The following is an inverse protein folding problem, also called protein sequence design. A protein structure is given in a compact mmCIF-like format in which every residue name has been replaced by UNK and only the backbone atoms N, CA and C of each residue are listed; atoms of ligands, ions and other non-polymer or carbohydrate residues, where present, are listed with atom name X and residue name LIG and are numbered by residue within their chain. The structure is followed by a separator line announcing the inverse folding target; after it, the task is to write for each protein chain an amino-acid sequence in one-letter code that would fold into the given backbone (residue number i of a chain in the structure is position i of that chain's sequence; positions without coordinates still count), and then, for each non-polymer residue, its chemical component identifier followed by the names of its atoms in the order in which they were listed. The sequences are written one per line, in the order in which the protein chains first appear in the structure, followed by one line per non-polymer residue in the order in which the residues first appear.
data_IF_265896905173
#
_entry.id   IF_265896905173
#
_cell.length_a   1.000
_cell.length_b   1.000
_cell.length_c   1.000
_cell.angle_alpha   90.00
_cell.angle_beta   90.00
_cell.angle_gamma   90.00
#
_symmetry.space_group_name_H-M   'P 1'
#
loop_
_entity.id
_entity.type
_entity.pdbx_description
1 polymer ?
#
# COMPACT_ATOMS: atom_id res chain seq x y z
N UNK A 1 -16.96 4.42 -18.49
CA UNK A 1 -17.07 5.06 -19.37
C UNK A 1 -15.66 6.05 -19.30
N UNK A 2 -14.37 5.49 -19.88
CA UNK A 2 -13.39 6.73 -20.44
C UNK A 2 -13.25 8.02 -20.44
N UNK A 3 -12.56 9.01 -19.14
CA UNK A 3 -12.42 9.73 -19.23
C UNK A 3 -12.05 10.43 -20.68
N UNK A 4 -12.19 11.71 -21.69
CA UNK A 4 -11.54 12.15 -22.59
C UNK A 4 -10.41 12.58 -21.74
N UNK A 5 -9.62 13.10 -22.73
CA UNK A 5 -8.31 14.05 -22.15
C UNK A 5 -8.46 15.49 -21.18
N UNK A 6 -9.70 15.78 -21.60
CA UNK A 6 -10.27 17.24 -21.31
C UNK A 6 -10.68 16.87 -19.67
N UNK A 7 -11.63 16.28 -19.85
CA UNK A 7 -12.21 15.69 -18.08
C UNK A 7 -10.99 15.71 -17.39
N UNK A 8 -9.64 15.03 -18.11
CA UNK A 8 -9.07 14.41 -17.33
C UNK A 8 -7.60 15.13 -16.73
N UNK A 9 -7.70 16.61 -17.88
CA UNK A 9 -6.98 17.54 -17.73
C UNK A 9 -7.66 18.28 -16.44
N UNK A 10 -9.08 18.38 -16.49
CA UNK A 10 -9.67 19.24 -15.57
C UNK A 10 -9.55 18.56 -14.25
N UNK A 11 -9.75 17.28 -14.36
CA UNK A 11 -9.27 16.73 -12.59
C UNK A 11 -7.55 16.79 -11.87
N UNK A 12 -7.18 16.67 -13.44
CA UNK A 12 -5.96 16.66 -12.69
C UNK A 12 -5.25 18.42 -12.37
N UNK A 13 -5.73 19.43 -12.71
CA UNK A 13 -5.49 20.78 -12.42
C UNK A 13 -6.59 21.00 -11.11
N UNK A 14 -7.63 20.63 -10.84
CA UNK A 14 -8.32 20.31 -9.86
C UNK A 14 -7.63 19.74 -8.32
N UNK A 15 -6.80 18.55 -9.07
CA UNK A 15 -6.40 17.93 -6.87
C UNK A 15 -5.06 18.77 -7.44
N UNK A 16 -4.27 18.88 -8.31
CA UNK A 16 -2.46 19.43 -8.02
C UNK A 16 -2.46 20.89 -7.92
N UNK A 17 -3.18 21.61 -8.90
CA UNK A 17 -3.13 23.03 -8.86
C UNK A 17 -2.35 23.27 -10.32
N UNK A 18 -1.86 22.09 -10.91
CA UNK A 18 -1.72 22.24 -12.11
C UNK A 18 -2.04 23.15 -13.60
N UNK A 19 -1.29 23.66 -14.52
CA UNK A 19 -2.30 24.65 -15.05
C UNK A 19 -2.99 23.53 -16.18
N UNK A 20 -4.53 23.57 -16.46
CA UNK A 20 -5.13 22.75 -17.68
C UNK A 20 -4.40 22.25 -18.90
N UNK A 21 -4.03 23.95 -19.68
CA UNK A 21 -2.90 23.56 -20.82
C UNK A 21 -2.52 23.20 -21.14
N UNK A 22 -1.65 22.33 -19.59
CA UNK A 22 -0.14 21.54 -19.70
C UNK A 22 -0.68 20.32 -19.47
N UNK A 23 -1.61 19.93 -18.98
CA UNK A 23 -1.86 18.75 -18.62
C UNK A 23 -2.51 18.33 -19.82
N UNK A 24 -3.10 18.62 -20.74
CA UNK A 24 -4.15 18.70 -21.73
C UNK A 24 -2.96 18.50 -22.97
N UNK A 25 -2.19 18.98 -23.15
CA UNK A 25 -0.90 18.73 -23.73
C UNK A 25 -0.12 17.26 -23.04
N UNK A 26 0.26 16.78 -22.09
CA UNK A 26 0.15 15.75 -21.99
C UNK A 26 -0.15 14.81 -22.11
N UNK A 27 -1.33 14.68 -22.06
CA UNK A 27 -2.63 13.76 -21.99
C UNK A 27 -2.30 13.38 -23.72
N UNK A 28 -2.42 14.72 -24.87
CA UNK A 28 -2.63 14.58 -26.04
C UNK A 28 -1.67 14.03 -26.73
N UNK A 29 0.25 14.51 -25.91
CA UNK A 29 0.80 13.15 -26.91
C UNK A 29 0.86 11.85 -26.13
N UNK A 30 -0.12 11.41 -25.81
CA UNK A 30 -0.35 10.22 -25.19
C UNK A 30 0.16 9.28 -23.64
N UNK A 31 0.45 10.27 -22.82
CA UNK A 31 0.26 10.01 -21.43
C UNK A 31 -1.14 9.27 -21.05
N UNK A 32 -1.24 8.10 -20.32
CA UNK A 32 -2.69 8.23 -19.60
C UNK A 32 -2.94 8.83 -18.68
N UNK A 33 -4.28 8.93 -18.38
CA UNK A 33 -4.71 9.56 -17.39
C UNK A 33 -4.28 9.04 -15.79
N UNK A 34 -3.73 7.60 -15.88
CA UNK A 34 -3.14 7.12 -14.71
C UNK A 34 -1.66 7.34 -14.50
N UNK A 35 -0.76 7.63 -15.35
CA UNK A 35 0.56 7.80 -15.46
C UNK A 35 0.81 9.38 -15.00
N UNK A 36 -0.44 10.19 -15.55
CA UNK A 36 -0.83 11.79 -15.35
C UNK A 36 -1.01 11.83 -13.72
N UNK A 37 -1.50 11.06 -13.30
CA UNK A 37 -1.99 11.57 -12.04
C UNK A 37 -0.84 11.01 -11.05
N UNK A 38 -0.34 9.72 -11.02
CA UNK A 38 0.97 9.50 -10.19
C UNK A 38 2.25 10.85 -10.29
N UNK A 39 2.01 11.07 -11.85
CA UNK A 39 3.58 11.95 -12.24
C UNK A 39 3.04 12.98 -11.24
N UNK A 40 1.81 13.80 -11.17
CA UNK A 40 1.36 15.17 -10.81
C UNK A 40 1.12 14.84 -9.48
N UNK A 41 0.94 13.86 -8.43
CA UNK A 41 1.54 13.39 -7.24
C UNK A 41 2.90 13.51 -6.40
N UNK A 42 3.96 13.02 -8.03
CA UNK A 42 5.12 13.09 -7.33
C UNK A 42 5.75 13.94 -7.25
N UNK A 43 5.23 14.74 -8.93
CA UNK A 43 5.87 16.14 -8.62
C UNK A 43 5.59 17.55 -7.67
N UNK A 44 4.24 17.01 -7.32
CA UNK A 44 3.98 17.91 -6.45
C UNK A 44 4.70 17.51 -5.22
N UNK A 45 4.99 16.20 -4.44
CA UNK A 45 5.51 16.15 -3.49
C UNK A 45 7.10 16.00 -3.35
N UNK A 46 7.61 16.25 -4.74
CA UNK A 46 8.96 16.54 -5.02
C UNK A 46 9.63 17.75 -5.27
N UNK A 47 8.08 18.59 -5.42
CA UNK A 47 8.46 19.52 -6.37
C UNK A 47 9.28 19.55 -7.81
N UNK A 48 9.42 18.41 -8.08
CA UNK A 48 10.11 18.56 -9.40
C UNK A 48 9.13 18.37 -10.85
N UNK A 49 9.45 19.29 -11.56
CA UNK A 49 8.40 19.46 -12.91
C UNK A 49 7.87 17.86 -13.17
N UNK A 50 6.37 18.21 -13.47
CA UNK A 50 6.04 16.83 -14.02
C UNK A 50 6.10 15.93 -15.49
N UNK A 51 6.97 16.66 -15.84
CA UNK A 51 7.60 16.24 -17.20
C UNK A 51 8.80 15.41 -17.10
N UNK A 52 9.69 15.94 -15.72
CA UNK A 52 10.84 15.19 -15.20
C UNK A 52 10.39 13.94 -14.95
N UNK A 53 9.72 13.89 -14.27
CA UNK A 53 8.52 12.77 -13.51
C UNK A 53 8.63 11.32 -14.65
N UNK A 54 7.75 12.27 -15.70
CA UNK A 54 7.28 11.38 -16.97
C UNK A 54 8.46 10.50 -17.49
N UNK A 55 9.80 11.67 -18.04
CA UNK A 55 10.99 10.95 -18.32
C UNK A 55 11.19 9.90 -17.55
N UNK A 56 11.58 9.86 -15.73
CA UNK A 56 11.99 8.78 -15.12
C UNK A 56 11.25 7.71 -15.32
N UNK A 57 9.91 8.04 -15.79
CA UNK A 57 9.07 7.28 -15.38
C UNK A 57 9.03 5.89 -17.55
N UNK A 58 9.81 6.73 -18.26
CA UNK A 58 9.79 5.67 -19.54
C UNK A 58 10.35 4.51 -19.27
N UNK A 59 12.07 4.25 -18.30
CA UNK A 59 12.33 3.31 -18.02
C UNK A 59 11.93 2.30 -17.42
N UNK A 60 11.76 3.50 -15.66
CA UNK A 60 11.69 2.67 -14.73
C UNK A 60 10.06 2.71 -14.46
N UNK A 61 9.80 1.76 -13.42
CA UNK A 61 8.38 1.44 -12.36
C UNK A 61 8.39 3.20 -11.79
N UNK A 62 7.18 2.98 -10.98
CA UNK A 62 6.86 3.90 -10.43
C UNK A 62 7.41 3.86 -9.10
N UNK A 63 7.97 2.85 -8.14
CA UNK A 63 8.69 2.29 -7.47
C UNK A 63 10.21 3.05 -7.34
N UNK A 64 10.89 2.81 -8.30
CA UNK A 64 11.91 3.46 -8.90
C UNK A 64 11.83 5.33 -9.40
N UNK A 65 10.99 5.48 -9.92
CA UNK A 65 10.80 6.85 -9.77
C UNK A 65 10.99 7.95 -8.90
N UNK A 66 9.79 7.06 -7.51
CA UNK A 66 9.99 7.61 -6.16
C UNK A 66 11.20 7.55 -5.69
N UNK A 67 12.05 6.81 -5.68
CA UNK A 67 13.64 6.05 -5.09
C UNK A 67 14.19 7.45 -5.34
N UNK A 68 13.81 7.32 -6.90
CA UNK A 68 14.96 8.80 -7.96
C UNK A 68 14.44 10.07 -7.30
N UNK A 69 13.15 10.44 -7.05
CA UNK A 69 12.83 11.18 -6.50
C UNK A 69 12.96 12.04 -5.09
N UNK A 70 14.03 10.97 -4.42
CA UNK A 70 14.36 11.28 -2.95
C UNK A 70 13.28 10.85 -1.62
N UNK A 71 12.08 10.62 -2.52
CA UNK A 71 10.64 10.01 -2.09
C UNK A 71 10.65 9.20 -1.06
N UNK A 72 11.55 9.21 -0.23
CA UNK A 72 11.87 7.98 1.05
C UNK A 72 10.62 7.83 1.45
N UNK A 73 10.38 5.95 2.18
CA UNK A 73 8.58 6.61 3.20
C UNK A 73 8.56 7.80 3.74
N UNK A 74 9.13 8.10 5.01
CA UNK A 74 8.79 9.03 5.78
C UNK A 74 9.19 10.16 4.76
N UNK A 75 9.40 10.58 3.86
CA UNK A 75 9.22 11.66 3.51
C UNK A 75 8.17 12.11 2.38
N UNK A 76 7.92 10.92 1.78
CA UNK A 76 6.55 10.42 1.24
C UNK A 76 5.33 10.86 1.98
N UNK A 77 5.29 9.94 3.21
CA UNK A 77 4.33 10.35 3.78
C UNK A 77 4.13 11.40 4.57
N UNK A 78 4.78 12.42 4.76
CA UNK A 78 4.94 13.59 5.45
C UNK A 78 4.52 14.68 4.34
N UNK A 79 4.87 14.77 3.27
CA UNK A 79 4.36 15.37 2.07
C UNK A 79 3.11 15.04 1.42
N UNK A 80 2.48 13.84 1.72
CA UNK A 80 1.59 13.09 1.19
C UNK A 80 0.00 13.60 2.35
N UNK A 81 0.71 13.85 3.86
CA UNK A 81 -0.58 14.54 4.63
C UNK A 81 -0.12 16.40 4.45
N UNK A 82 0.58 16.71 4.01
CA UNK A 82 0.49 18.30 3.91
C UNK A 82 -0.47 17.89 2.70
N UNK A 83 -0.70 17.78 1.51
CA UNK A 83 -0.94 17.13 0.37
C UNK A 83 -2.60 17.08 0.69
N UNK A 84 -3.01 16.54 1.47
CA UNK A 84 -3.93 15.94 1.91
C UNK A 84 -5.04 16.90 2.77
N UNK A 85 -3.98 17.86 3.25
CA UNK A 85 -4.49 19.08 4.32
C UNK A 85 -5.34 20.02 3.66
N UNK A 86 -3.71 20.12 2.49
CA UNK A 86 -3.65 21.39 1.53
C UNK A 86 -5.11 21.44 0.51
N UNK A 87 -5.61 20.22 0.14
CA UNK A 87 -6.65 20.09 -0.70
C UNK A 87 -7.50 19.68 -0.14
N UNK A 88 -8.12 19.96 1.38
CA UNK A 88 -9.28 19.29 1.30
C UNK A 88 -10.55 20.32 1.05
N UNK A 89 -11.77 19.29 0.83
CA UNK A 89 -13.05 20.10 -0.07
C UNK A 89 -13.35 21.38 1.16
N UNK A 90 -14.06 22.52 -0.09
CA UNK A 90 -14.22 24.05 0.51
C UNK A 90 -15.61 23.71 1.62
N UNK A 91 -16.48 22.73 1.61
CA UNK A 91 -17.10 22.24 2.81
C UNK A 91 -16.63 21.33 3.99
N UNK A 92 -15.43 21.13 3.84
CA UNK A 92 -14.99 20.67 5.09
C UNK A 92 -15.09 21.10 6.07
N UNK A 93 -15.39 20.84 7.00
CA UNK A 93 -15.85 20.37 8.53
C UNK A 93 -14.53 20.95 9.36
N UNK A 94 -13.56 20.39 8.68
CA UNK A 94 -12.21 20.68 9.59
C UNK A 94 -11.30 21.47 8.57
N UNK A 95 -10.52 22.27 9.55
CA UNK A 95 -9.58 23.46 8.85
C UNK A 95 -8.23 22.11 8.93
N UNK A 96 -7.13 22.92 7.76
CA UNK A 96 -5.94 22.24 7.48
C UNK A 96 -5.15 22.10 8.78
N UNK A 97 -4.94 22.94 9.79
CA UNK A 97 -4.19 22.28 10.91
C UNK A 97 -4.59 21.24 11.56
N UNK A 98 -5.69 21.39 12.42
CA UNK A 98 -6.88 19.98 12.65
C UNK A 98 -6.49 19.18 11.65
N UNK A 99 -6.72 18.96 10.73
CA UNK A 99 -6.50 18.01 9.80
C UNK A 99 -5.00 17.00 9.45
N UNK A 100 -4.06 17.99 9.65
CA UNK A 100 -2.54 17.77 9.49
C UNK A 100 -2.91 17.43 10.65
N UNK A 101 -2.91 17.59 11.97
CA UNK A 101 -2.93 17.21 13.44
C UNK A 101 -2.83 15.82 13.42
N UNK A 102 -4.37 15.42 13.31
CA UNK A 102 -4.96 14.16 13.06
C UNK A 102 -3.92 13.78 12.36
N UNK A 103 -3.66 13.79 11.50
CA UNK A 103 -3.29 12.73 10.33
C UNK A 103 -1.94 12.45 10.46
N UNK A 104 -0.81 13.51 11.02
CA UNK A 104 0.38 12.76 11.81
C UNK A 104 0.55 12.29 12.94
N UNK A 105 -1.29 12.05 13.54
CA UNK A 105 -1.49 10.85 14.55
C UNK A 105 -1.83 9.52 14.33
N UNK A 106 -1.93 9.17 12.71
CA UNK A 106 -2.15 8.18 12.31
C UNK A 106 -3.74 8.24 11.84
N UNK A 107 -4.43 8.85 11.94
CA UNK A 107 -5.91 9.00 11.60
C UNK A 107 -5.64 9.13 10.34
N UNK A 108 -6.93 8.45 9.47
CA UNK A 108 -7.31 8.60 8.12
C UNK A 108 -7.97 9.94 7.60
N UNK A 109 -7.57 10.52 6.59
CA UNK A 109 -8.15 11.87 6.29
C UNK A 109 -9.87 11.66 6.21
N UNK A 110 -10.72 10.34 5.30
CA UNK A 110 -11.58 9.87 5.72
C UNK A 110 -12.26 9.97 7.49
N UNK A 111 -11.47 9.30 8.16
CA UNK A 111 -12.16 9.35 9.44
C UNK A 111 -12.02 10.20 10.54
N UNK A 112 -11.03 11.50 9.86
CA UNK A 112 -10.87 12.95 10.35
C UNK A 112 -12.43 13.83 9.71
N UNK A 113 -12.68 13.33 8.64
CA UNK A 113 -13.75 13.83 7.68
C UNK A 113 -15.15 13.66 8.55
N UNK A 114 -15.34 12.20 8.80
CA UNK A 114 -16.11 10.90 9.11
C UNK A 114 -16.78 11.54 10.64
N UNK A 115 -15.79 11.91 11.68
CA UNK A 115 -15.56 12.41 12.68
C UNK A 115 -16.32 13.59 13.25
N UNK A 116 -15.83 14.46 12.43
CA UNK A 116 -16.12 15.76 12.54
C UNK A 116 -17.37 16.28 11.94
N UNK A 117 -18.22 15.69 11.23
CA UNK A 117 -19.43 15.49 11.05
C UNK A 117 -20.15 14.70 12.27
N UNK A 118 -19.60 13.96 12.68
CA UNK A 118 -20.81 13.31 13.25
C UNK A 118 -20.46 14.36 15.18
N UNK A 119 -19.47 15.11 14.97
CA UNK A 119 -19.28 15.96 16.40
C UNK A 119 -20.02 16.64 15.94
N UNK A 120 -20.23 17.42 14.78
CA UNK A 120 -21.42 18.15 14.63
C UNK A 120 -22.89 18.11 14.75
N UNK A 121 -22.68 16.88 14.49
CA UNK A 121 -24.37 16.61 14.76
C UNK A 121 -24.45 16.21 16.30
N UNK A 122 -23.70 15.41 16.77
CA UNK A 122 -23.58 15.13 18.28
C UNK A 122 -23.72 16.13 19.53
N UNK A 123 -23.14 17.76 19.10
CA UNK A 123 -22.77 18.31 19.82
C UNK A 123 -21.41 18.12 20.54
N UNK A 124 -20.86 17.35 20.33
CA UNK A 124 -19.49 17.06 20.53
C UNK A 124 -18.24 17.31 19.83
N UNK A 125 -16.79 16.75 20.71
CA UNK A 125 -15.57 17.62 20.01
C UNK A 125 -15.09 16.56 19.06
N UNK A 126 -14.30 16.68 17.98
CA UNK A 126 -13.30 16.08 17.45
C UNK A 126 -12.79 15.26 17.67
N UNK A 127 -12.58 15.95 19.18
CA UNK A 127 -11.02 14.80 20.16
C UNK A 127 -12.03 13.98 20.56
N UNK A 128 -13.29 13.99 21.19
CA UNK A 128 -14.16 13.12 21.19
C UNK A 128 -14.47 12.20 20.74
N UNK A 129 -14.60 12.47 19.66
CA UNK A 129 -15.51 11.25 18.50
C UNK A 129 -14.46 10.81 17.86
N UNK A 130 -13.58 10.94 17.42
CA UNK A 130 -12.54 10.26 16.56
C UNK A 130 -12.01 9.09 16.89
N UNK A 131 -11.35 9.19 18.13
CA UNK A 131 -11.25 7.85 18.99
C UNK A 131 -12.11 6.87 19.00
N UNK A 132 -13.49 6.81 18.94
CA UNK A 132 -14.40 6.32 19.36
C UNK A 132 -14.06 5.04 18.26
N UNK A 133 -13.70 5.32 16.80
CA UNK A 133 -13.56 4.11 15.94
C UNK A 133 -12.91 3.47 15.75
N UNK A 134 -13.24 2.02 16.17
CA UNK A 134 -11.57 0.96 16.68
C UNK A 134 -11.81 0.05 15.43
N UNK A 135 -10.74 -1.13 15.45
CA UNK A 135 -11.20 -2.20 14.41
C UNK A 135 -12.60 -3.02 15.26
N UNK A 136 -12.90 -3.18 16.64
CA UNK A 136 -14.16 -3.93 16.70
C UNK A 136 -15.35 -2.58 16.85
N UNK A 137 -15.14 -1.59 16.59
CA UNK A 137 -16.30 -0.46 16.77
C UNK A 137 -16.07 0.29 15.37
N UNK A 138 -17.05 -0.12 14.51
CA UNK A 138 -17.17 0.81 12.99
C UNK A 138 -18.02 2.21 13.24
N UNK A 139 -18.14 2.90 12.26
CA UNK A 139 -18.52 4.59 11.87
C UNK A 139 -20.07 4.17 11.91
N UNK A 140 -20.86 3.08 12.37
CA UNK A 140 -22.34 3.05 12.33
C UNK A 140 -22.56 2.81 13.70
N UNK A 141 -21.85 1.86 14.54
CA UNK A 141 -22.01 1.89 16.09
C UNK A 141 -21.09 2.72 16.80
N UNK A 142 -20.82 4.03 16.38
CA UNK A 142 -20.24 5.20 16.77
C UNK A 142 -21.64 6.07 16.69
N UNK A 143 -22.13 6.09 15.26
CA UNK A 143 -23.62 6.74 15.52
C UNK A 143 -24.55 6.64 16.46
N UNK A 144 -24.47 4.83 16.81
CA UNK A 144 -25.67 4.71 17.68
C UNK A 144 -24.83 4.86 19.02
N UNK A 145 -23.49 4.65 19.35
CA UNK A 145 -23.30 5.26 21.17
C UNK A 145 -23.27 6.77 20.89
N UNK A 146 -23.33 7.51 19.91
CA UNK A 146 -23.79 9.02 19.91
C UNK A 146 -25.27 9.30 20.21
N UNK A 147 -26.38 8.54 19.82
CA UNK A 147 -27.18 8.54 19.93
C UNK A 147 -28.23 9.25 18.58
N UNK A 148 -27.37 9.10 17.76
CA UNK A 148 -27.81 9.64 16.30
C UNK A 148 -28.82 8.77 15.62
N UNK A 149 -29.94 8.88 15.16
CA UNK A 149 -30.91 8.23 14.42
C UNK A 149 -30.05 7.74 13.06
N UNK A 150 -31.10 6.56 12.59
CA UNK A 150 -30.33 6.10 11.08
C UNK A 150 -31.39 6.85 10.28
N UNK A 151 -30.41 7.60 9.21
CA UNK A 151 -31.14 8.05 7.83
C UNK A 151 -31.55 6.36 7.61
N UNK A 152 -32.75 6.35 7.15
CA UNK A 152 -33.29 5.27 6.21
C UNK A 152 -32.26 5.40 4.72
N UNK A 153 -31.32 5.22 4.45
CA UNK A 153 -31.48 5.30 2.93
C UNK A 153 -31.29 3.39 2.29
N UNK A 154 -31.83 3.25 1.70
CA UNK A 154 -32.21 2.16 1.17
C UNK A 154 -30.07 1.74 0.78
N UNK A 155 -30.84 0.29 1.01
CA UNK A 155 -29.38 -0.34 0.98
C UNK A 155 -29.04 -0.23 -0.47
N UNK A 156 -27.88 0.22 -0.67
CA UNK A 156 -26.82 -0.23 -1.76
C UNK A 156 -25.90 -0.43 -0.68
N UNK A 157 -25.29 -1.62 -1.14
CA UNK A 157 -24.41 -1.85 -0.11
C UNK A 157 -22.68 -1.85 -0.74
N UNK A 158 -22.44 -0.72 -0.09
CA UNK A 158 -21.79 -0.02 -0.18
C UNK A 158 -19.97 -0.50 0.52
N UNK A 159 -20.08 -1.46 -0.31
CA UNK A 159 -18.51 -2.32 0.11
C UNK A 159 -17.68 -1.17 0.43
N UNK A 160 -17.35 -0.36 1.02
CA UNK A 160 -16.14 0.05 1.26
C UNK A 160 -15.01 -0.95 1.98
N UNK A 161 -14.52 -1.72 0.67
CA UNK A 161 -13.02 -2.58 0.89
C UNK A 161 -12.39 -1.14 1.17
N UNK A 162 -12.13 -0.93 2.24
CA UNK A 162 -10.71 -0.22 2.23
C UNK A 162 -9.62 -1.32 2.23
N UNK A 163 -9.36 -1.12 0.73
CA UNK A 163 -8.05 -1.74 0.90
C UNK A 163 -7.23 -0.84 1.23
N UNK A 164 -6.24 -0.77 2.16
CA UNK A 164 -5.17 -0.44 2.49
C UNK A 164 -4.29 -1.00 1.27
N UNK A 165 -4.04 -0.22 0.49
CA UNK A 165 -2.82 -0.21 -0.52
C UNK A 165 -1.76 -0.93 0.15
N UNK A 166 -2.21 -2.58 0.01
CA UNK A 166 -0.87 -3.36 0.49
C UNK A 166 0.22 -3.12 -0.42
N UNK A 167 0.97 -2.73 0.02
CA UNK A 167 1.96 -2.55 -0.35
C UNK A 167 2.67 -3.78 -0.37
N UNK A 168 2.48 -4.46 -1.66
CA UNK A 168 3.24 -5.83 -1.93
C UNK A 168 3.18 -6.99 -1.00
N UNK A 169 2.87 -7.27 -0.05
CA UNK A 169 3.08 -8.06 1.11
C UNK A 169 1.57 -8.97 1.46
N UNK A 170 0.74 -8.98 0.50
CA UNK A 170 -0.25 -9.53 0.97
C UNK A 170 -0.82 -10.69 -0.09
N UNK A 171 -0.50 -12.06 -0.07
CA UNK A 171 -0.74 -13.10 -0.38
C UNK A 171 -1.82 -13.40 -0.69
N UNK A 172 -2.94 -13.60 0.00
CA UNK A 172 -4.50 -13.49 -0.28
C UNK A 172 -5.10 -12.84 -1.10
N UNK A 173 -5.13 -12.65 -2.30
CA UNK A 173 -6.18 -12.20 -3.33
C UNK A 173 -7.08 -13.56 -3.96
N UNK A 174 -6.74 -14.12 -3.89
CA UNK A 174 -7.23 -15.96 -5.16
C UNK A 174 -7.83 -16.82 -4.18
N UNK A 175 -7.39 -17.23 -2.83
CA UNK A 175 -7.77 -18.90 -2.28
C UNK A 175 -8.58 -18.80 -1.22
N UNK A 176 -8.87 -18.11 -0.42
CA UNK A 176 -9.63 -17.61 0.63
C UNK A 176 -11.20 -18.48 1.25
N UNK A 177 -11.69 -18.85 0.34
CA UNK A 177 -13.21 -19.01 0.02
C UNK A 177 -13.41 -20.10 0.80
N UNK A 178 -12.03 -21.22 0.33
CA UNK A 178 -12.20 -22.81 0.74
C UNK A 178 -10.86 -23.12 1.46
N UNK A 179 -10.35 -22.41 2.46
CA UNK A 179 -9.24 -22.81 2.91
C UNK A 179 -9.45 -23.40 3.98
N UNK A 180 -8.73 -24.42 4.75
CA UNK A 180 -9.57 -25.56 5.77
C UNK A 180 -8.43 -24.74 6.96
N UNK A 181 -9.01 -24.17 8.18
CA UNK A 181 -7.97 -23.95 9.25
C UNK A 181 -6.74 -24.34 9.20
N UNK A 182 -6.45 -25.60 9.21
CA UNK A 182 -4.92 -26.13 9.34
C UNK A 182 -4.04 -25.92 8.26
N UNK A 183 -4.66 -25.53 6.98
CA UNK A 183 -3.57 -24.65 5.64
C UNK A 183 -3.23 -23.21 6.24
N UNK A 184 -4.39 -22.66 6.90
CA UNK A 184 -4.25 -21.61 6.97
C UNK A 184 -3.14 -21.20 8.43
N UNK A 185 -3.38 -21.58 9.37
CA UNK A 185 -2.22 -22.02 10.63
C UNK A 185 -1.36 -22.15 9.92
N UNK A 186 -0.35 -22.99 8.67
CA UNK A 186 0.51 -23.08 8.20
C UNK A 186 1.08 -22.37 7.89
N UNK A 187 0.79 -22.06 6.89
CA UNK A 187 0.54 -20.11 6.12
C UNK A 187 1.26 -19.19 7.04
N UNK A 188 0.32 -18.84 8.12
CA UNK A 188 0.35 -17.92 8.95
C UNK A 188 1.73 -18.17 9.69
N UNK A 189 1.80 -19.48 10.16
CA UNK A 189 3.03 -20.11 10.87
C UNK A 189 4.76 -19.61 10.00
N UNK A 190 4.50 -19.97 8.88
CA UNK A 190 5.58 -19.72 7.54
C UNK A 190 5.98 -18.35 7.15
N UNK A 191 4.81 -17.61 7.69
CA UNK A 191 4.82 -16.40 6.97
C UNK A 191 5.37 -15.08 8.03
N UNK A 192 5.14 -15.43 9.77
CA UNK A 192 5.23 -14.83 10.61
C UNK A 192 5.35 -15.08 11.80
N UNK A 193 6.26 -16.57 11.78
CA UNK A 193 6.86 -17.46 12.55
C UNK A 193 6.28 -17.40 14.30
N UNK A 194 4.75 -17.48 13.96
CA UNK A 194 3.91 -17.51 15.21
C UNK A 194 4.08 -19.24 15.44
N UNK A 195 4.00 -19.70 16.97
CA UNK A 195 3.21 -20.95 16.51
C UNK A 195 1.86 -21.70 16.31
N UNK A 196 1.68 -22.80 15.59
CA UNK A 196 0.42 -23.17 14.72
C UNK A 196 -0.24 -23.59 16.06
N UNK A 197 0.07 -23.90 17.27
CA UNK A 197 -0.78 -24.02 18.50
C UNK A 197 -1.52 -22.85 18.89
N UNK A 198 -0.74 -21.64 19.26
CA UNK A 198 -1.41 -20.37 19.41
C UNK A 198 -2.28 -19.97 18.06
N UNK A 199 -1.91 -20.13 16.96
CA UNK A 199 -2.81 -19.71 15.81
C UNK A 199 -4.16 -20.14 15.59
N UNK A 200 -4.21 -21.89 15.83
CA UNK A 200 -5.67 -22.42 15.30
C UNK A 200 -6.91 -21.66 16.23
N UNK A 201 -6.57 -21.38 17.75
CA UNK A 201 -7.85 -20.89 17.92
C UNK A 201 -8.02 -19.78 17.57
N UNK A 202 -7.28 -18.97 17.17
CA UNK A 202 -7.03 -17.33 17.06
C UNK A 202 -7.71 -16.96 15.41
N UNK A 203 -7.46 -18.27 14.69
CA UNK A 203 -8.33 -18.42 13.36
C UNK A 203 -9.57 -19.30 13.31
N UNK A 204 -10.27 -19.79 14.15
CA UNK A 204 -10.98 -20.08 14.97
C UNK A 204 -12.55 -18.98 15.07
N UNK A 205 -11.58 -18.44 15.66
CA UNK A 205 -12.28 -16.97 16.70
C UNK A 205 -12.29 -15.79 15.43
N UNK A 206 -11.49 -14.92 14.82
CA UNK A 206 -11.21 -14.47 14.03
C UNK A 206 -11.29 -14.41 12.14
N UNK A 207 -10.81 -15.88 11.75
CA UNK A 207 -11.41 -15.69 10.50
C UNK A 207 -9.76 -15.71 10.00
N UNK A 208 -9.74 -15.89 8.23
CA UNK A 208 -8.23 -15.64 7.98
C UNK A 208 -7.77 -14.64 7.50
N UNK A 209 -9.06 -13.16 7.02
CA UNK A 209 -8.46 -11.37 7.15
C UNK A 209 -8.23 -11.40 8.64
N UNK A 210 -8.86 -11.21 9.61
CA UNK A 210 -8.92 -10.91 10.95
C UNK A 210 -7.56 -11.92 11.68
N UNK A 211 -7.00 -13.00 11.46
CA UNK A 211 -5.51 -13.34 12.03
C UNK A 211 -4.68 -12.78 10.96
N UNK A 212 -4.70 -12.48 10.24
CA UNK A 212 -3.96 -11.84 9.38
C UNK A 212 -3.59 -10.60 9.49
N UNK A 213 -4.49 -9.93 9.89
CA UNK A 213 -4.21 -8.64 10.49
C UNK A 213 -3.13 -8.64 11.69
N UNK A 214 -3.83 -9.34 12.63
CA UNK A 214 -3.42 -9.76 13.98
C UNK A 214 -1.89 -9.81 13.68
N UNK A 215 -1.79 -11.02 13.53
CA UNK A 215 -0.47 -11.86 13.25
C UNK A 215 0.55 -10.35 12.20
N UNK A 216 0.29 -9.69 11.35
CA UNK A 216 1.23 -8.64 10.23
C UNK A 216 1.37 -7.69 11.35
N UNK A 217 0.71 -7.28 11.98
CA UNK A 217 1.03 -6.17 13.24
C UNK A 217 1.62 -6.22 14.09
N UNK A 218 1.78 -7.96 14.60
CA UNK A 218 2.49 -8.58 15.60
C UNK A 218 3.86 -8.57 15.12
N UNK A 219 3.94 -9.32 14.55
CA UNK A 219 5.21 -9.30 13.46
C UNK A 219 5.43 -8.32 13.39
N UNK A 220 5.35 -7.06 12.70
CA UNK A 220 6.40 -5.90 12.26
C UNK A 220 6.68 -5.07 13.27
N UNK A 221 5.29 -5.18 14.42
CA UNK A 221 5.77 -4.70 16.01
C UNK A 221 6.95 -5.21 16.57
N UNK A 222 7.05 -6.13 16.58
CA UNK A 222 7.66 -7.37 17.50
C UNK A 222 6.84 -7.57 18.75
N UNK A 223 5.55 -7.71 18.59
CA UNK A 223 4.67 -7.68 19.90
C UNK A 223 4.09 -9.02 19.63
N UNK A 224 3.55 -9.76 21.18
CA UNK A 224 2.38 -10.83 21.13
C UNK A 224 1.42 -10.55 20.31
N UNK A 225 0.83 -12.12 19.81
CA UNK A 225 -0.68 -11.76 19.31
C UNK A 225 -1.80 -11.52 20.16
N UNK A 226 -1.69 -11.57 21.40
CA UNK A 226 -2.09 -11.07 22.64
C UNK A 226 -1.98 -9.45 22.72
N UNK A 227 -0.96 -9.07 22.85
CA UNK A 227 -1.13 -7.65 22.90
C UNK A 227 -1.96 -6.76 21.66
N UNK A 228 -1.73 -7.85 20.56
CA UNK A 228 -2.23 -6.85 19.12
C UNK A 228 -3.84 -7.20 19.46
N UNK A 229 -4.37 -8.07 19.65
CA UNK A 229 -6.01 -8.42 20.10
C UNK A 229 -6.24 -7.71 21.41
N UNK A 230 -5.35 -7.16 22.50
CA UNK A 230 -5.81 -6.05 23.39
C UNK A 230 -6.00 -4.86 22.73
N UNK A 231 -5.60 -4.48 22.03
CA UNK A 231 -5.42 -2.81 21.17
C UNK A 231 -6.59 -3.21 20.23
N UNK A 232 -7.04 -4.01 19.70
CA UNK A 232 -8.15 -3.81 18.91
C UNK A 232 -9.56 -3.06 19.30
N UNK A 233 -9.80 -3.07 20.69
CA UNK A 233 -11.11 -2.61 21.22
C UNK A 233 -10.92 -1.17 21.65
N UNK A 234 -9.30 -0.28 21.31
CA UNK A 234 -8.85 1.09 21.55
C UNK A 234 -8.58 1.85 20.46
N UNK A 235 -7.95 1.27 19.18
CA UNK A 235 -7.66 1.59 18.22
C UNK A 235 -8.10 1.04 16.73
N UNK A 236 -8.11 1.73 15.69
CA UNK A 236 -8.08 1.23 14.31
C UNK A 236 -6.80 0.93 14.21
N UNK A 237 -6.82 0.13 13.11
CA UNK A 237 -5.56 -0.52 12.60
C UNK A 237 -4.53 0.53 12.07
N UNK A 238 -4.96 1.49 11.37
CA UNK A 238 -4.18 2.84 11.21
C UNK A 238 -3.63 3.42 12.54
N UNK A 239 -4.58 3.94 12.86
CA UNK A 239 -4.30 4.13 14.19
C UNK A 239 -2.84 3.21 15.31
N UNK A 240 -3.49 1.76 15.29
CA UNK A 240 -2.31 1.50 15.88
C UNK A 240 -1.04 1.18 15.24
N UNK A 241 -1.27 1.48 14.11
CA UNK A 241 0.57 1.44 13.66
C UNK A 241 1.75 2.30 14.23
N UNK A 242 0.38 3.72 14.09
CA UNK A 242 1.32 5.30 15.29
C UNK A 242 1.42 4.59 16.38
N UNK A 243 0.61 3.91 17.49
CA UNK A 243 0.65 3.47 18.94
C UNK A 243 1.87 2.63 18.88
N UNK A 244 2.06 2.04 17.81
CA UNK A 244 3.34 0.54 17.76
C UNK A 244 4.60 1.21 17.01
N UNK A 245 4.56 2.67 16.99
CA UNK A 245 5.93 2.70 16.43
C UNK A 245 6.43 2.74 14.99
N UNK A 246 5.12 2.16 14.35
CA UNK A 246 5.26 1.73 12.94
C UNK A 246 4.80 2.97 12.06
N UNK A 247 5.83 3.53 12.16
CA UNK A 247 6.22 4.77 11.41
C UNK A 247 6.01 4.16 10.19
N UNK A 248 6.13 5.32 8.58
CA UNK A 248 5.76 4.54 7.39
C UNK A 248 7.64 4.15 7.24
N UNK A 249 8.37 4.46 7.46
CA UNK A 249 9.78 3.94 7.24
C UNK A 249 10.38 3.30 7.96
N UNK A 250 9.84 2.98 9.58
CA UNK A 250 10.18 1.51 10.37
C UNK A 250 9.34 0.30 9.70
N UNK A 251 8.20 0.88 9.38
CA UNK A 251 7.21 -0.12 8.30
C UNK A 251 7.72 -0.50 7.28
N UNK A 252 8.24 0.16 6.57
CA UNK A 252 9.05 0.27 5.21
C UNK A 252 10.30 -0.99 5.36
N UNK A 253 10.90 -0.64 6.36
CA UNK A 253 12.08 -1.74 6.36
C UNK A 253 11.56 -2.92 7.53
N UNK A 254 10.94 -3.36 7.98
CA UNK A 254 10.32 -3.88 8.30
C UNK A 254 9.95 -5.08 7.33
N UNK A 255 9.00 -4.60 6.21
CA UNK A 255 8.51 -4.81 5.24
C UNK A 255 9.98 -5.90 4.42
N UNK A 256 10.70 -4.70 4.09
CA UNK A 256 12.11 -5.48 3.57
C UNK A 256 12.72 -6.20 4.13
N UNK A 257 12.94 -6.31 5.59
CA UNK A 257 13.22 -7.54 6.30
C UNK A 257 12.70 -9.01 5.78
N UNK A 258 11.05 -9.17 6.05
CA UNK A 258 9.98 -9.86 5.97
C UNK A 258 10.51 -10.39 4.61
N UNK A 259 10.41 -10.01 3.34
CA UNK A 259 10.30 -10.13 1.79
C UNK A 259 11.87 -10.51 1.71
N UNK A 260 12.78 -9.96 2.21
CA UNK A 260 14.58 -10.68 2.22
C UNK A 260 14.29 -11.68 2.82
N UNK A 261 13.87 -12.53 3.72
CA UNK A 261 13.22 -13.81 4.60
C UNK A 261 12.92 -14.96 3.61
N UNK A 262 11.56 -14.38 3.32
CA UNK A 262 10.64 -15.18 2.66
C UNK A 262 11.54 -15.41 0.95
N UNK A 263 12.46 -14.53 0.58
CA UNK A 263 13.14 -15.28 -0.76
C UNK A 263 14.42 -15.88 -0.83
N UNK A 264 15.08 -15.61 0.47
CA UNK A 264 15.84 -16.39 0.78
C UNK A 264 15.57 -17.66 0.89
N UNK A 265 14.39 -18.27 1.77
CA UNK A 265 13.84 -19.43 2.24
C UNK A 265 13.21 -20.37 1.15
N UNK A 266 12.55 -19.41 -0.03
CA UNK A 266 11.77 -19.89 -1.17
C UNK A 266 12.65 -19.79 -2.11
N UNK A 267 13.38 -19.00 -2.51
CA UNK A 267 14.43 -18.98 -3.98
C UNK A 267 15.77 -19.00 -3.85
N UNK A 268 16.22 -19.23 -2.76
CA UNK A 268 17.63 -18.92 -2.54
C UNK A 268 18.21 -17.76 -3.03
N UNK A 269 17.49 -16.60 -2.69
CA UNK A 269 17.92 -15.48 -3.26
C UNK A 269 18.66 -14.65 -1.68
N UNK A 270 20.18 -14.36 -1.96
CA UNK A 270 20.04 -13.62 -0.29
C UNK A 270 19.80 -12.52 -0.43
N UNK A 271 19.81 -12.18 0.85
CA UNK A 271 18.42 -11.44 2.05
C UNK A 271 19.24 -9.86 1.04
N UNK A 272 20.83 -10.20 1.10
CA UNK A 272 21.41 -8.48 0.82
C UNK A 272 20.82 -8.02 -0.39
N UNK A 273 20.77 -9.34 -1.20
CA UNK A 273 20.42 -9.03 -2.75
C UNK A 273 18.63 -8.57 -2.65
N UNK A 274 17.70 -8.69 -2.05
CA UNK A 274 16.41 -8.32 -1.83
C UNK A 274 16.68 -7.09 -0.95
N UNK A 275 17.63 -7.04 0.36
CA UNK A 275 17.33 -5.72 0.91
C UNK A 275 17.74 -4.36 -0.22
N UNK A 276 18.59 -4.98 -0.79
CA UNK A 276 19.56 -3.71 -1.71
C UNK A 276 18.53 -2.86 -2.79
N UNK A 277 17.93 -4.03 -3.00
CA UNK A 277 17.12 -3.43 -4.63
C UNK A 277 15.78 -2.91 -4.01
N UNK A 278 15.38 -3.62 -3.37
CA UNK A 278 14.07 -3.10 -2.48
C UNK A 278 14.19 -1.41 -2.19
N UNK A 279 15.27 -1.50 -1.46
CA UNK A 279 15.62 0.50 -1.31
C UNK A 279 16.04 0.85 -2.25
N UNK A 280 16.45 0.55 -3.70
CA UNK A 280 16.05 0.98 -4.55
C UNK A 280 14.62 1.55 -5.35
N UNK A 281 14.14 0.96 -4.33
CA UNK A 281 12.33 0.89 -5.16
C UNK A 281 12.11 -0.01 -6.21
N UNK A 282 13.11 -1.48 -6.31
CA UNK A 282 11.73 -2.59 -6.98
C UNK A 282 11.46 -3.45 -6.19
N UNK A 283 10.24 -3.44 -7.12
CA UNK A 283 9.02 -4.32 -6.12
C UNK A 283 9.98 -5.79 -6.51
N UNK A 284 9.20 -6.82 -5.07
CA UNK A 284 9.67 -8.05 -5.24
C UNK A 284 9.50 -8.98 -6.34
N UNK A 285 8.88 -8.97 -6.96
CA UNK A 285 8.41 -9.67 -8.01
C UNK A 285 9.57 -9.40 -9.38
N UNK A 286 10.02 -8.18 -9.21
CA UNK A 286 10.50 -7.54 -10.66
C UNK A 286 12.44 -8.08 -9.57
N UNK A 287 12.32 -8.32 -8.45
CA UNK A 287 13.47 -8.86 -7.80
C UNK A 287 14.05 -10.05 -8.29
N UNK A 288 12.90 -10.83 -7.99
CA UNK A 288 12.88 -12.57 -8.02
C UNK A 288 13.22 -12.82 -9.83
N UNK A 289 12.48 -12.66 -10.43
CA UNK A 289 12.49 -12.55 -11.86
C UNK A 289 14.11 -12.36 -12.38
N UNK A 290 14.61 -10.78 -12.41
CA UNK A 290 15.63 -10.48 -12.29
C UNK A 290 16.87 -11.21 -12.21
N UNK A 291 16.79 -11.67 -10.70
CA UNK A 291 17.82 -12.42 -9.97
C UNK A 291 17.71 -14.31 -10.64
N UNK A 292 16.55 -14.26 -10.78
CA UNK A 292 16.70 -16.03 -11.12
C UNK A 292 17.15 -16.00 -13.03
N UNK A 293 16.86 -14.67 -13.73
CA UNK A 293 17.26 -15.14 -14.85
C UNK A 293 18.81 -15.08 -14.92
N UNK A 294 19.23 -13.89 -14.36
CA UNK A 294 20.74 -13.71 -13.87
C UNK A 294 21.31 -14.89 -13.75
N UNK A 295 20.90 -15.44 -12.92
CA UNK A 295 22.04 -16.77 -12.56
C UNK A 295 21.78 -17.64 -13.58
N UNK A 296 20.48 -18.20 -14.68
CA UNK A 296 20.37 -18.67 -15.43
C UNK A 296 21.25 -18.23 -16.53
N UNK A 297 21.51 -16.65 -17.12
CA UNK A 297 22.33 -16.87 -18.04
C UNK A 297 23.78 -16.40 -17.45
N UNK A 298 24.26 -16.65 -16.29
CA UNK A 298 25.59 -16.75 -16.07
C UNK A 298 26.31 -15.04 -15.86
N UNK A 299 25.01 -14.63 -15.23
CA UNK A 299 25.11 -13.05 -15.21
C UNK A 299 25.05 -12.44 -14.13
N UNK A 300 25.52 -11.11 -13.73
CA UNK A 300 24.76 -10.22 -12.36
C UNK A 300 24.08 -9.80 -12.64
N UNK A 301 23.20 -9.51 -11.47
CA UNK A 301 21.56 -9.57 -11.38
C UNK A 301 21.70 -7.19 -11.76
N UNK A 302 22.65 -6.54 -11.86
CA UNK A 302 23.04 -5.49 -12.31
C UNK A 302 22.72 -5.29 -13.16
N UNK A 303 23.54 -5.78 -14.29
CA UNK A 303 22.97 -6.43 -16.12
C UNK A 303 22.04 -6.81 -16.42
N UNK A 304 20.65 -7.32 -15.27
CA UNK A 304 19.54 -7.74 -15.68
C UNK A 304 18.52 -6.92 -15.49
N UNK A 305 18.52 -6.57 -14.06
CA UNK A 305 17.65 -6.06 -13.53
C UNK A 305 16.40 -4.45 -14.03
N UNK A 306 17.70 -3.68 -14.88
CA UNK A 306 17.43 -2.57 -15.53
C UNK A 306 16.52 -2.72 -16.95
N UNK A 307 17.17 -3.99 -17.70
CA UNK A 307 16.70 -4.35 -18.93
C UNK A 307 14.79 -4.41 -18.91
N UNK A 308 14.56 -4.52 -17.86
CA UNK A 308 12.72 -4.87 -17.39
C UNK A 308 12.20 -3.22 -17.36
N UNK A 309 11.80 -2.75 -18.51
CA UNK A 309 10.99 -1.33 -18.72
C UNK A 309 9.21 -1.79 -18.50
N UNK A 310 8.39 -0.66 -18.41
CA UNK A 310 6.79 -0.88 -18.32
C UNK A 310 7.05 -1.18 -19.83
N UNK A 311 7.29 -0.71 -21.01
CA UNK A 311 7.34 -1.76 -22.29
C UNK A 311 7.33 -2.79 -22.90
N UNK A 312 8.26 -3.77 -22.07
CA UNK A 312 8.48 -5.16 -22.79
C UNK A 312 8.12 -5.89 -21.48
N UNK A 313 8.29 -7.33 -21.67
CA UNK A 313 8.40 -8.12 -20.80
C UNK A 313 9.47 -9.29 -20.42
N UNK A 314 9.19 -10.22 -19.10
CA UNK A 314 9.89 -10.50 -18.98
C UNK A 314 10.70 -11.64 -20.12
N UNK A 315 10.24 -12.39 -20.91
CA UNK A 315 10.42 -13.25 -22.11
C UNK A 315 11.37 -12.12 -22.73
N UNK A 316 11.17 -10.69 -23.22
CA UNK A 316 11.97 -10.09 -24.00
C UNK A 316 13.06 -9.76 -23.58
N UNK A 317 13.65 -9.64 -21.86
CA UNK A 317 14.83 -9.64 -21.32
C UNK A 317 15.11 -10.84 -21.08
N UNK A 318 15.07 -11.90 -21.23
CA UNK A 318 15.44 -13.37 -21.30
C UNK A 318 16.36 -13.51 -22.40
N UNK A 319 15.24 -13.33 -23.85
CA UNK A 319 16.17 -13.26 -24.74
C UNK A 319 17.04 -12.35 -24.61
N UNK A 320 17.05 -11.16 -24.51
CA UNK A 320 18.55 -10.16 -24.12
C UNK A 320 19.17 -10.56 -24.28
N UNK A 321 19.31 -11.33 -22.83
CA UNK A 321 20.32 -11.64 -21.82
C UNK A 321 20.74 -13.30 -22.91
N UNK A 322 20.22 -14.06 -23.76
CA UNK A 322 20.78 -15.02 -24.39
C UNK A 322 19.71 -16.84 -23.69
N UNK A 323 19.05 -15.80 -23.64
CA UNK A 323 18.24 -17.23 -22.93
C UNK A 323 16.98 -17.37 -24.17
N UNK A 324 16.65 -19.03 -23.88
CA UNK A 324 15.17 -19.01 -24.64
C UNK A 324 13.89 -18.79 -23.87
N UNK A 325 13.01 -18.82 -24.69
CA UNK A 325 11.38 -18.86 -24.19
C UNK A 325 11.32 -19.70 -23.04
N UNK A 326 12.12 -20.92 -23.35
CA UNK A 326 11.43 -21.70 -22.28
C UNK A 326 12.08 -21.80 -21.05
N UNK A 327 13.15 -21.46 -20.61
CA UNK A 327 14.40 -20.56 -19.90
C UNK A 327 13.02 -19.80 -19.01
N UNK A 328 13.01 -18.82 -19.84
CA UNK A 328 11.98 -17.77 -19.16
C UNK A 328 10.60 -18.67 -18.31
N UNK A 329 10.19 -19.07 -18.59
CA UNK A 329 8.79 -20.28 -18.74
C UNK A 329 8.96 -20.89 -17.30
N UNK A 330 10.06 -21.43 -16.96
CA UNK A 330 10.82 -22.37 -16.08
C UNK A 330 11.28 -21.40 -15.11
N UNK A 331 11.72 -20.15 -15.20
CA UNK A 331 11.76 -19.00 -14.30
C UNK A 331 10.16 -18.77 -13.44
N UNK A 332 9.69 -18.46 -14.45
CA UNK A 332 7.82 -17.98 -14.11
C UNK A 332 7.55 -19.29 -12.85
N UNK A 333 7.48 -20.26 -13.69
CA UNK A 333 6.79 -21.69 -13.09
C UNK A 333 7.82 -22.03 -11.78
N UNK A 334 9.11 -21.19 -11.87
CA UNK A 334 9.49 -21.54 -10.23
C UNK A 334 8.73 -20.31 -9.15
N UNK A 335 8.44 -18.87 -9.85
CA UNK A 335 8.14 -17.94 -8.88
C UNK A 335 6.74 -18.69 -8.52
N UNK A 336 5.95 -18.77 -9.89
CA UNK A 336 4.57 -19.16 -9.07
C UNK A 336 3.74 -20.39 -8.28
N UNK A 337 5.03 -21.61 -8.64
CA UNK A 337 4.97 -22.56 -7.39
C UNK A 337 5.45 -22.10 -5.49
N UNK A 338 6.25 -21.57 -5.50
CA UNK A 338 6.50 -20.63 -3.94
C UNK A 338 5.63 -19.73 -3.88
N UNK A 339 4.96 -19.30 -4.48
CA UNK A 339 3.61 -18.35 -4.64
C UNK A 339 2.14 -18.46 -4.48
#
# INVERSE_FOLDING_TARGET
PQLSNAEAAEKLQSAYGYRYSDMLRLLNIGHSYSDMNTACLYAYLSGEPVEKVLQLRQPATWGRVRAQLGLTPKLHAEKYMEYQASYLPADSLVDRETALKYLRQGYPLGDIQQAAKLAKESGKTLAQVLPMRTVTCDWQQVKEKLGLQQEQKQDKPFAFRGRCQRSGAGFAGLHTRNMTAERAVKIFHADYLFDEAELLPLYEKYGFEGLEDICLHAYMSKKTLQEIIDLRDKYSWERMKYVLGLTPQVYFDRCVDYQARRLAERMDIPQKVTKKYMHMGYAMHHINSAYLLAQKAGLDINDVIDLKTPKNSWQDVALKVGLTVEDCREVKNKISKDF
#
